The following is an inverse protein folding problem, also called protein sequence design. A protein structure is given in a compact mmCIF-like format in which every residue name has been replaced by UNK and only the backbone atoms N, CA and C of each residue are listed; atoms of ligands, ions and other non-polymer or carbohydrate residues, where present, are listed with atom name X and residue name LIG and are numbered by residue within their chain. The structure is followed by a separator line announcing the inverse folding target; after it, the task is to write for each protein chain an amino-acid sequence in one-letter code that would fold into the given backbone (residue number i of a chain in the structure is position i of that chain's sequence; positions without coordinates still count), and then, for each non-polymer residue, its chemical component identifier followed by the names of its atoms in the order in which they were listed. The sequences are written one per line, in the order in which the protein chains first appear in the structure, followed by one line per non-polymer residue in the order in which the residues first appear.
data_IF_617506008499
#
_entry.id   IF_617506008499
#
_cell.length_a   1.000
_cell.length_b   1.000
_cell.length_c   1.000
_cell.angle_alpha   90.00
_cell.angle_beta   90.00
_cell.angle_gamma   90.00
#
_symmetry.space_group_name_H-M   'P 1'
#
loop_
_entity.id
_entity.type
_entity.pdbx_description
1 polymer ?
#
# COMPACT_ATOMS: atom_id res chain seq x y z
N UNK A 1 33.73 -25.37 12.82
CA UNK A 1 33.79 -23.84 13.30
C UNK A 1 32.73 -23.19 12.74
N UNK A 2 31.91 -22.87 12.97
CA UNK A 2 30.61 -22.20 12.56
C UNK A 2 30.30 -20.57 13.54
N UNK A 3 30.81 -19.40 12.78
CA UNK A 3 31.12 -18.09 13.38
C UNK A 3 30.01 -17.55 13.23
N UNK A 4 28.97 -17.58 14.05
CA UNK A 4 27.56 -16.99 13.82
C UNK A 4 27.27 -15.57 13.66
N UNK A 5 27.40 -14.70 12.94
CA UNK A 5 27.44 -13.26 12.68
C UNK A 5 26.69 -12.73 13.69
N UNK A 6 26.64 -12.52 14.59
CA UNK A 6 25.40 -11.42 15.26
C UNK A 6 25.37 -9.87 14.76
N UNK A 7 24.86 -9.81 13.95
CA UNK A 7 23.92 -8.11 13.56
C UNK A 7 24.10 -7.43 14.41
N UNK A 8 24.78 -6.79 15.31
CA UNK A 8 25.19 -6.03 16.08
C UNK A 8 24.21 -4.67 16.14
N UNK A 9 23.08 -4.52 16.26
CA UNK A 9 21.99 -2.98 16.49
C UNK A 9 22.58 -2.23 16.72
N UNK A 10 23.40 -1.46 16.08
CA UNK A 10 23.75 0.11 16.99
C UNK A 10 22.81 0.78 18.01
N UNK A 11 22.95 0.67 19.14
CA UNK A 11 22.18 1.56 20.12
C UNK A 11 21.96 2.65 19.72
N UNK A 12 20.12 3.40 19.06
CA UNK A 12 19.51 4.66 18.64
C UNK A 12 20.27 5.70 20.07
N UNK A 13 21.03 6.46 19.41
CA UNK A 13 21.42 8.07 20.38
C UNK A 13 19.91 8.58 21.03
N UNK A 14 19.89 8.68 22.11
CA UNK A 14 18.75 9.74 22.50
C UNK A 14 18.14 10.84 22.38
N UNK A 15 19.28 11.62 21.24
CA UNK A 15 18.94 12.73 20.41
C UNK A 15 17.82 12.08 19.54
N UNK A 16 18.56 11.06 18.36
CA UNK A 16 17.62 10.42 17.74
C UNK A 16 16.66 10.13 17.66
N UNK A 17 16.09 9.19 18.92
CA UNK A 17 14.83 8.63 19.37
C UNK A 17 14.12 9.78 20.10
N UNK A 18 14.70 11.52 20.01
CA UNK A 18 13.85 12.00 20.56
C UNK A 18 13.39 12.73 19.63
N UNK A 19 14.08 12.82 18.25
CA UNK A 19 13.32 13.48 17.57
C UNK A 19 12.41 12.43 16.34
N UNK A 20 12.48 11.66 16.44
CA UNK A 20 11.80 10.21 16.03
C UNK A 20 10.29 10.13 16.72
N UNK A 21 10.19 10.31 17.73
CA UNK A 21 9.49 10.70 18.91
C UNK A 21 8.53 12.19 18.54
N UNK A 22 9.25 12.82 17.92
CA UNK A 22 8.86 14.29 17.70
C UNK A 22 8.00 14.32 16.33
N UNK A 23 8.47 13.61 15.54
CA UNK A 23 8.22 13.13 14.36
C UNK A 23 6.60 12.41 14.06
N UNK A 24 6.41 11.63 14.87
CA UNK A 24 5.25 10.76 15.27
C UNK A 24 4.87 11.29 15.95
N UNK A 25 4.51 12.26 16.90
CA UNK A 25 3.58 13.21 17.61
C UNK A 25 3.13 14.13 16.75
N UNK A 26 3.91 14.86 15.88
CA UNK A 26 3.23 15.82 14.69
C UNK A 26 2.76 15.23 13.61
N UNK A 27 3.21 13.89 13.07
CA UNK A 27 2.41 13.29 12.02
C UNK A 27 0.85 13.11 12.79
N UNK A 28 1.14 12.27 13.92
CA UNK A 28 -0.21 12.05 14.69
C UNK A 28 -1.63 13.03 14.66
N UNK A 29 -0.87 14.47 14.92
CA UNK A 29 -1.60 15.72 15.09
C UNK A 29 -2.22 15.92 13.94
N UNK A 30 -1.18 16.14 12.88
CA UNK A 30 -1.59 16.24 11.50
C UNK A 30 -2.62 14.99 11.00
N UNK A 31 -2.41 13.73 11.27
CA UNK A 31 -3.43 12.69 10.48
C UNK A 31 -4.87 12.87 11.27
N UNK A 32 -5.19 13.29 12.66
CA UNK A 32 -6.16 13.94 12.97
C UNK A 32 -6.96 14.69 12.28
N UNK A 33 -6.12 16.17 12.27
CA UNK A 33 -6.67 17.03 11.57
C UNK A 33 -6.97 16.82 10.43
N UNK A 34 -6.39 15.93 9.37
CA UNK A 34 -6.60 15.73 8.33
C UNK A 34 -8.22 15.22 8.10
N UNK A 35 -7.95 14.04 9.28
CA UNK A 35 -9.66 13.93 9.25
C UNK A 35 -10.56 14.40 9.76
N UNK A 36 -10.84 15.38 10.98
CA UNK A 36 -11.57 16.30 11.48
C UNK A 36 -11.95 17.29 10.14
N UNK A 37 -10.93 17.94 9.72
CA UNK A 37 -11.18 19.26 8.87
C UNK A 37 -10.86 19.09 7.97
N UNK A 38 -10.53 18.40 7.06
CA UNK A 38 -9.99 18.21 6.10
C UNK A 38 -8.23 18.93 5.37
N UNK A 39 -8.00 17.96 4.71
CA UNK A 39 -6.49 18.62 4.45
C UNK A 39 -6.29 20.30 3.70
N UNK A 40 -7.59 20.89 3.69
CA UNK A 40 -7.20 21.76 2.35
C UNK A 40 -7.41 22.85 4.30
N UNK A 41 -8.47 22.97 5.52
CA UNK A 41 -8.61 23.45 6.48
C UNK A 41 -7.35 23.41 7.62
N UNK A 42 -6.58 22.44 7.47
CA UNK A 42 -5.79 21.98 8.11
C UNK A 42 -4.67 23.26 7.71
N UNK A 43 -3.99 23.62 9.41
CA UNK A 43 -3.02 24.32 9.01
C UNK A 43 -1.67 23.89 10.04
N UNK A 44 -0.92 24.67 9.55
CA UNK A 44 1.10 24.04 10.06
C UNK A 44 0.96 24.47 11.51
N UNK A 45 0.39 25.42 11.73
CA UNK A 45 -0.25 26.11 13.20
C UNK A 45 -0.79 25.14 14.46
N UNK A 46 -2.02 24.70 13.32
CA UNK A 46 -2.97 23.88 14.47
C UNK A 46 -1.97 22.51 14.34
N UNK A 47 -1.67 21.91 13.70
CA UNK A 47 -1.03 20.67 13.43
C UNK A 47 0.05 20.34 14.97
N UNK A 48 0.84 21.85 14.95
CA UNK A 48 2.11 22.51 15.91
C UNK A 48 1.63 22.22 17.04
N UNK A 49 0.27 23.03 17.10
CA UNK A 49 0.01 23.17 18.36
C UNK A 49 -0.80 21.53 18.72
N UNK A 50 -1.62 21.12 18.49
CA UNK A 50 -2.21 19.93 18.81
C UNK A 50 -1.24 18.66 18.84
N UNK A 51 -0.01 18.47 17.92
CA UNK A 51 1.33 17.62 18.62
C UNK A 51 2.12 18.16 19.95
N UNK A 52 1.40 19.39 20.68
CA UNK A 52 2.20 20.05 21.76
C UNK A 52 3.35 20.41 21.48
N UNK A 53 3.57 20.85 20.00
CA UNK A 53 5.26 21.51 19.73
C UNK A 53 4.81 22.91 19.14
N UNK A 54 6.29 23.52 19.25
CA UNK A 54 6.53 25.15 19.06
C UNK A 54 5.85 25.05 16.91
N UNK A 55 5.78 26.08 16.54
CA UNK A 55 6.01 26.52 14.91
C UNK A 55 7.39 26.20 14.37
N UNK A 56 8.31 26.34 15.43
CA UNK A 56 9.87 26.23 14.66
C UNK A 56 10.29 24.77 15.09
N UNK A 57 9.66 24.32 15.56
CA UNK A 57 10.15 22.47 15.78
C UNK A 57 9.64 21.92 14.74
N UNK A 58 8.17 22.19 14.17
CA UNK A 58 7.44 21.72 13.56
C UNK A 58 8.05 22.14 11.74
N UNK A 59 8.60 23.40 11.74
CA UNK A 59 9.24 23.97 10.37
C UNK A 59 10.80 23.28 10.13
N UNK A 60 11.50 22.61 11.15
CA UNK A 60 12.38 22.08 11.00
C UNK A 60 11.90 20.54 10.15
N UNK A 61 11.46 19.98 10.42
CA UNK A 61 11.17 18.63 10.06
C UNK A 61 10.21 18.76 8.69
N UNK A 62 9.28 19.56 8.97
CA UNK A 62 8.87 19.71 7.55
C UNK A 62 8.38 21.31 7.09
N UNK A 63 9.02 21.70 5.82
CA UNK A 63 9.24 23.18 5.24
C UNK A 63 7.42 23.86 5.04
N UNK A 64 6.56 22.51 5.35
CA UNK A 64 5.03 22.98 4.71
C UNK A 64 4.12 21.75 4.99
N UNK A 65 2.93 22.28 4.50
CA UNK A 65 1.58 20.97 4.83
C UNK A 65 2.02 19.75 3.64
N UNK A 66 2.30 20.31 2.46
CA UNK A 66 2.31 18.66 1.53
C UNK A 66 3.72 17.93 2.34
N UNK A 67 4.85 18.42 3.08
CA UNK A 67 5.57 17.33 3.19
C UNK A 67 5.57 16.52 4.72
N UNK A 68 3.97 17.30 5.21
CA UNK A 68 3.79 16.88 6.41
C UNK A 68 2.51 15.72 5.71
N UNK A 69 1.68 16.03 5.03
CA UNK A 69 0.87 14.80 3.73
C UNK A 69 1.94 13.81 3.23
N UNK A 70 2.81 14.39 2.25
CA UNK A 70 3.37 13.29 2.11
C UNK A 70 4.34 12.20 3.55
N UNK A 71 5.13 12.65 4.25
CA UNK A 71 5.67 11.44 5.26
C UNK A 71 4.38 11.02 5.47
N UNK A 72 2.96 11.44 5.78
CA UNK A 72 2.07 10.38 6.35
C UNK A 72 1.46 9.52 5.65
N UNK A 73 1.48 9.94 4.10
CA UNK A 73 0.84 9.24 3.13
C UNK A 73 1.92 7.52 2.64
N UNK A 74 3.48 8.38 2.81
CA UNK A 74 4.60 7.39 2.66
C UNK A 74 4.52 6.39 4.13
N UNK A 75 4.10 6.50 5.36
CA UNK A 75 3.82 5.77 6.30
C UNK A 75 3.13 5.23 6.10
N UNK A 76 1.65 5.61 5.76
CA UNK A 76 0.58 4.51 5.22
C UNK A 76 0.70 3.21 4.23
N UNK A 77 1.72 4.16 3.06
CA UNK A 77 2.41 3.28 2.43
C UNK A 77 3.02 1.76 2.64
N UNK A 78 4.11 2.50 3.76
CA UNK A 78 5.14 1.19 4.17
C UNK A 78 3.97 0.56 5.33
N UNK A 79 3.08 1.02 5.83
CA UNK A 79 2.21 0.08 6.51
C UNK A 79 1.42 -1.06 6.19
N UNK A 80 0.90 -0.69 4.65
CA UNK A 80 0.71 -1.71 3.98
C UNK A 80 1.56 -2.93 2.96
N UNK A 81 2.65 -2.13 2.51
CA UNK A 81 3.27 -3.43 2.39
C UNK A 81 4.17 -4.01 3.31
N UNK A 82 4.29 -3.95 4.71
CA UNK A 82 4.39 -4.77 5.76
C UNK A 82 3.10 -5.88 5.99
N UNK A 83 1.84 -5.10 5.64
CA UNK A 83 0.92 -6.42 5.84
C UNK A 83 1.10 -7.05 4.61
N UNK A 84 1.32 -6.71 3.12
CA UNK A 84 1.64 -7.77 2.51
C UNK A 84 2.42 -8.64 2.82
N UNK A 85 4.11 -8.15 3.28
CA UNK A 85 4.46 -8.94 3.49
C UNK A 85 4.34 -9.96 4.54
N UNK A 86 3.53 -9.33 5.67
CA UNK A 86 3.16 -10.58 6.22
C UNK A 86 2.49 -11.67 5.54
N UNK A 87 1.80 -11.26 4.69
CA UNK A 87 0.71 -12.11 4.31
C UNK A 87 0.99 -14.08 3.22
N UNK A 88 2.51 -13.03 2.90
CA UNK A 88 3.55 -13.93 2.04
C UNK A 88 3.29 -15.31 2.76
N UNK A 89 3.44 -15.51 3.77
CA UNK A 89 3.50 -16.88 4.79
C UNK A 89 2.12 -17.59 4.68
N UNK A 90 1.06 -17.06 4.15
CA UNK A 90 -0.21 -17.70 4.02
C UNK A 90 -0.75 -17.34 2.60
N UNK A 91 -0.25 -17.68 1.69
CA UNK A 91 -1.19 -17.15 0.26
C UNK A 91 -1.85 -17.93 -0.10
N UNK A 92 -3.01 -17.84 -0.99
CA UNK A 92 -4.06 -18.44 -1.12
C UNK A 92 -3.82 -19.20 -2.08
N UNK A 93 -4.56 -20.69 -2.27
CA UNK A 93 -4.22 -21.59 -3.30
C UNK A 93 -4.10 -21.50 -4.62
N UNK A 94 -5.55 -20.02 -4.81
CA UNK A 94 -6.16 -20.05 -6.26
C UNK A 94 -5.81 -18.47 -6.58
N UNK A 95 -5.99 -17.71 -7.39
CA UNK A 95 -5.41 -16.45 -8.24
C UNK A 95 -7.31 -15.82 -7.44
N UNK A 96 -8.27 -16.11 -7.54
CA UNK A 96 -9.55 -15.66 -7.05
C UNK A 96 -9.33 -15.16 -5.41
N UNK A 97 -8.96 -16.04 -4.48
CA UNK A 97 -8.51 -15.69 -3.81
C UNK A 97 -8.00 -15.31 -3.17
N UNK A 98 -6.43 -15.13 -4.14
CA UNK A 98 -5.42 -14.20 -4.25
C UNK A 98 -6.09 -12.85 -4.13
N UNK A 99 -6.85 -12.51 -4.99
CA UNK A 99 -7.61 -11.17 -5.49
C UNK A 99 -7.97 -10.59 -4.50
N UNK A 100 -9.23 -11.67 -3.93
CA UNK A 100 -10.09 -11.74 -2.94
C UNK A 100 -9.22 -10.89 -1.48
N UNK A 101 -8.03 -11.79 -0.96
CA UNK A 101 -7.24 -11.08 0.17
C UNK A 101 -6.41 -9.84 -0.28
N UNK A 102 -6.02 -9.30 -1.39
CA UNK A 102 -5.13 -8.40 -1.27
C UNK A 102 -6.05 -7.29 -0.98
N UNK A 103 -7.32 -7.49 -1.97
CA UNK A 103 -8.34 -6.56 -1.99
C UNK A 103 -9.20 -6.01 -0.45
N UNK A 104 -8.82 -7.12 0.13
CA UNK A 104 -9.42 -7.04 1.75
C UNK A 104 -8.58 -6.32 2.41
N UNK A 105 -6.80 -6.84 2.30
CA UNK A 105 -6.03 -6.47 3.23
C UNK A 105 -6.00 -4.85 2.81
N UNK A 106 -5.51 -4.12 1.73
CA UNK A 106 -5.51 -2.53 1.40
C UNK A 106 -7.36 -2.00 1.73
N UNK A 107 -8.41 -2.28 1.33
CA UNK A 107 -9.69 -1.91 1.94
C UNK A 107 -9.46 -1.79 3.17
N UNK A 108 -9.51 -2.77 4.04
CA UNK A 108 -9.41 -2.96 5.45
C UNK A 108 -8.78 -1.79 6.09
N UNK A 109 -7.17 -1.53 5.60
CA UNK A 109 -6.04 -0.30 5.72
C UNK A 109 -6.93 0.99 6.27
N UNK A 110 -7.26 1.00 4.41
CA UNK A 110 -8.08 2.08 3.94
C UNK A 110 -8.89 2.52 4.87
N UNK A 111 -9.69 1.31 5.54
CA UNK A 111 -11.10 1.71 6.07
C UNK A 111 -11.20 2.26 7.55
N UNK A 112 -9.49 2.00 8.08
CA UNK A 112 -9.26 1.93 9.27
C UNK A 112 -8.44 3.28 9.94
N UNK A 113 -8.11 3.90 8.22
CA UNK A 113 -7.17 4.82 8.38
C UNK A 113 -7.58 5.90 7.41
N UNK A 114 -8.84 6.73 7.49
CA UNK A 114 -9.31 7.52 6.82
C UNK A 114 -8.78 9.07 6.32
N UNK A 115 -7.71 9.03 6.48
CA UNK A 115 -6.91 10.20 6.55
C UNK A 115 -5.18 9.68 5.14
N UNK A 116 -5.50 8.43 4.94
CA UNK A 116 -4.71 7.96 3.95
C UNK A 116 -5.57 7.81 2.84
N UNK A 117 -6.91 7.86 2.70
CA UNK A 117 -8.01 8.36 1.65
C UNK A 117 -7.52 9.65 1.06
N UNK A 118 -7.82 10.79 2.15
CA UNK A 118 -7.98 12.17 2.26
C UNK A 118 -6.50 12.37 1.51
N UNK A 119 -5.54 11.95 1.93
CA UNK A 119 -4.15 12.43 1.52
C UNK A 119 -3.72 11.93 -0.40
N UNK A 120 -4.35 10.71 -0.23
CA UNK A 120 -4.15 9.87 -2.14
C UNK A 120 -5.06 10.58 -2.65
N UNK A 121 -6.03 11.28 -2.33
CA UNK A 121 -6.80 11.96 -3.24
C UNK A 121 -6.50 13.57 -3.37
N UNK A 122 -5.46 13.87 -2.35
CA UNK A 122 -4.76 15.73 -2.42
C UNK A 122 -3.99 15.73 -3.66
N UNK A 123 -4.21 16.45 -5.24
CA UNK A 123 -2.95 16.20 -6.03
C UNK A 123 -1.77 17.13 -5.36
N UNK A 124 -1.68 17.66 -4.15
CA UNK A 124 -0.25 18.46 -3.96
C UNK A 124 0.34 17.57 -3.02
N UNK A 125 -0.20 16.43 -2.55
CA UNK A 125 0.64 15.62 -1.76
C UNK A 125 1.13 14.32 -2.43
N UNK A 126 0.44 13.91 -3.29
CA UNK A 126 0.89 12.43 -3.98
C UNK A 126 1.75 13.05 -4.53
N UNK A 127 3.23 12.62 -4.34
CA UNK A 127 4.38 12.76 -5.64
C UNK A 127 4.93 11.87 -6.44
N UNK A 128 4.33 11.74 -7.54
CA UNK A 128 5.14 10.88 -8.23
C UNK A 128 4.93 9.57 -7.99
N UNK A 129 5.93 8.77 -8.51
CA UNK A 129 5.67 7.91 -8.39
C UNK A 129 5.68 6.42 -7.01
N UNK A 130 6.35 7.17 -6.32
CA UNK A 130 6.87 6.49 -4.98
C UNK A 130 6.18 5.26 -4.56
N UNK A 131 4.65 5.37 -4.20
CA UNK A 131 3.11 5.19 -3.26
C UNK A 131 3.05 3.73 -4.69
N UNK A 132 2.99 4.46 -5.82
CA UNK A 132 2.95 3.48 -7.10
C UNK A 132 4.29 2.20 -6.61
N UNK A 133 5.39 2.59 -7.13
CA UNK A 133 6.34 1.82 -7.17
C UNK A 133 6.86 0.74 -6.23
N UNK A 134 6.50 1.50 -4.52
CA UNK A 134 6.91 0.71 -3.53
C UNK A 134 5.86 -0.69 -3.38
N UNK A 135 4.14 -0.12 -4.03
CA UNK A 135 3.01 -0.81 -4.01
C UNK A 135 2.90 -1.80 -4.88
N UNK A 136 3.64 -1.63 -6.09
CA UNK A 136 3.75 -2.68 -6.96
C UNK A 136 4.56 -3.52 -7.32
N UNK A 137 5.78 -3.15 -6.48
CA UNK A 137 6.82 -4.02 -6.13
C UNK A 137 6.93 -4.90 -5.00
N UNK A 138 5.87 -4.42 -3.95
CA UNK A 138 4.89 -5.62 -2.97
C UNK A 138 4.74 -6.25 -3.79
N UNK A 139 3.54 -6.41 -4.52
CA UNK A 139 2.83 -7.05 -5.37
C UNK A 139 3.43 -7.90 -6.15
N UNK A 140 4.71 -7.14 -6.84
CA UNK A 140 5.42 -8.37 -7.44
C UNK A 140 5.99 -9.34 -7.27
N UNK A 141 6.66 -9.01 -5.65
CA UNK A 141 7.27 -10.13 -4.96
C UNK A 141 5.82 -11.05 -4.02
N UNK A 142 5.03 -10.67 -4.40
CA UNK A 142 3.71 -11.43 -3.92
C UNK A 142 3.10 -12.40 -5.54
N UNK A 143 3.46 -12.06 -6.22
CA UNK A 143 3.08 -12.96 -7.51
C UNK A 143 4.09 -13.76 -7.51
N UNK A 144 5.48 -13.49 -8.00
CA UNK A 144 6.63 -14.30 -8.07
C UNK A 144 6.54 -15.34 -7.01
N UNK A 145 6.15 -15.62 -5.78
CA UNK A 145 5.93 -16.26 -5.16
C UNK A 145 5.11 -17.30 -5.70
N UNK A 146 3.91 -16.89 -5.90
CA UNK A 146 2.27 -17.56 -6.24
C UNK A 146 2.67 -18.30 -7.55
N UNK A 147 3.60 -17.39 -8.54
CA UNK A 147 3.66 -18.35 -9.51
C UNK A 147 5.13 -17.85 -10.24
N UNK A 148 6.08 -18.79 -9.80
CA UNK A 148 7.66 -18.53 -10.09
C UNK A 148 7.98 -18.28 -12.03
N UNK A 149 7.44 -19.07 -12.88
CA UNK A 149 7.22 -18.80 -14.22
C UNK A 149 7.54 -17.62 -14.71
N UNK A 150 6.75 -16.46 -14.23
CA UNK A 150 6.27 -15.63 -15.04
C UNK A 150 7.35 -14.94 -14.14
N UNK A 151 7.95 -13.74 -15.19
CA UNK A 151 9.20 -13.00 -14.89
C UNK A 151 9.26 -11.77 -15.61
N UNK A 152 10.16 -10.77 -15.34
CA UNK A 152 10.21 -9.69 -15.97
C UNK A 152 9.36 -8.70 -16.32
N UNK A 153 9.06 -8.01 -17.75
CA UNK A 153 8.53 -6.97 -17.97
C UNK A 153 7.08 -7.47 -18.06
N UNK A 154 6.42 -8.60 -18.21
CA UNK A 154 5.50 -9.15 -17.89
C UNK A 154 5.08 -9.15 -16.39
N UNK A 155 5.39 -9.43 -15.76
CA UNK A 155 5.05 -9.92 -14.28
C UNK A 155 5.21 -8.48 -13.57
N UNK A 156 6.09 -7.38 -14.01
CA UNK A 156 6.09 -6.36 -13.62
C UNK A 156 4.44 -5.32 -13.72
N UNK A 157 4.19 -5.73 -15.33
CA UNK A 157 3.03 -5.40 -15.95
C UNK A 157 1.55 -5.60 -15.23
N UNK A 158 1.67 -6.87 -15.04
CA UNK A 158 0.55 -7.99 -13.93
C UNK A 158 0.66 -7.09 -12.75
N UNK A 159 2.28 -6.97 -12.07
CA UNK A 159 1.90 -6.16 -10.73
C UNK A 159 1.27 -4.43 -10.48
N UNK A 160 1.88 -3.43 -12.12
CA UNK A 160 1.05 -2.88 -11.79
C UNK A 160 -0.05 -2.47 -12.40
N UNK A 161 -0.74 -2.82 -13.31
CA UNK A 161 -2.02 -3.78 -13.31
C UNK A 161 -2.78 -4.03 -12.03
N UNK A 162 -2.69 -4.95 -11.62
CA UNK A 162 -3.17 -5.25 -10.19
C UNK A 162 -3.42 -4.10 -9.15
N UNK A 163 -1.89 -3.71 -8.86
CA UNK A 163 -2.49 -2.08 -7.87
C UNK A 163 -3.50 -1.45 -8.40
N UNK A 164 -3.47 -0.63 -9.76
CA UNK A 164 -4.57 -0.01 -10.34
C UNK A 164 -5.65 -0.26 -10.01
N UNK A 165 -6.36 -1.80 -10.07
CA UNK A 165 -7.46 -2.60 -10.02
C UNK A 165 -8.00 -2.39 -8.29
N UNK A 166 -6.51 -2.57 -7.57
CA UNK A 166 -7.03 -3.06 -5.91
C UNK A 166 -6.97 -1.04 -5.87
N UNK A 167 -6.38 -0.29 -6.36
CA UNK A 167 -6.45 0.86 -6.12
C UNK A 167 -7.99 1.88 -6.22
N UNK A 168 -8.12 1.65 -7.45
CA UNK A 168 -9.69 1.56 -8.25
C UNK A 168 -10.67 1.31 -7.50
N UNK A 169 -10.51 0.09 -6.64
CA UNK A 169 -11.45 -0.58 -5.87
C UNK A 169 -11.98 0.08 -4.87
N UNK A 170 -10.60 0.73 -4.10
CA UNK A 170 -10.39 1.44 -2.83
C UNK A 170 -11.46 2.23 -2.79
N UNK A 171 -11.01 3.80 -4.35
CA UNK A 171 -11.35 4.69 -4.61
C UNK A 171 -12.68 4.59 -5.35
N UNK A 172 -12.75 3.80 -5.79
CA UNK A 172 -14.49 3.68 -6.42
C UNK A 172 -15.63 3.05 -5.23
N UNK A 173 -15.31 2.38 -4.40
CA UNK A 173 -16.18 2.39 -3.12
C UNK A 173 -16.73 3.08 -2.93
N UNK A 174 -16.19 4.65 -3.26
CA UNK A 174 -17.01 6.13 -2.34
C UNK A 174 -17.74 6.52 -3.57
N UNK A 175 -17.58 6.05 -4.87
CA UNK A 175 -18.45 7.31 -5.91
C UNK A 175 -20.21 6.07 -6.13
N UNK A 176 -19.80 5.72 -5.60
CA UNK A 176 -21.32 4.69 -5.34
C UNK A 176 -22.03 4.81 -3.98
N UNK A 177 -23.25 4.66 -3.73
CA UNK A 177 -23.79 4.53 -2.57
C UNK A 177 -23.67 3.53 -1.53
N UNK A 178 -23.28 3.75 -0.10
CA UNK A 178 -22.84 3.16 0.79
C UNK A 178 -23.07 1.66 0.53
N UNK A 179 -24.64 1.24 0.41
CA UNK A 179 -25.61 -0.13 0.05
C UNK A 179 -24.83 -0.50 -1.27
N UNK A 180 -24.54 0.01 -1.98
CA UNK A 180 -23.80 -0.25 -3.92
C UNK A 180 -21.72 -1.06 -3.44
N UNK A 181 -21.26 -0.25 -2.50
CA UNK A 181 -19.83 0.13 -2.10
C UNK A 181 -19.55 -1.88 -2.17
N UNK A 182 -20.19 -2.72 -1.43
CA UNK A 182 -20.17 -4.01 -1.16
C UNK A 182 -20.08 -4.78 -2.23
N UNK A 183 -21.30 -4.71 -3.28
CA UNK A 183 -21.21 -5.18 -4.14
C UNK A 183 -20.38 -5.09 -5.68
N UNK A 184 -20.12 -3.69 -5.78
CA UNK A 184 -18.93 -3.10 -6.17
C UNK A 184 -17.73 -4.13 -6.11
N UNK A 185 -17.57 -4.04 -4.89
CA UNK A 185 -16.11 -4.79 -4.16
C UNK A 185 -16.14 -6.37 -4.76
N UNK A 186 -17.42 -6.65 -4.58
CA UNK A 186 -17.46 -8.32 -4.99
C UNK A 186 -16.88 -8.21 -6.68
N UNK A 187 -17.49 -7.59 -7.19
CA UNK A 187 -17.27 -7.11 -8.82
C UNK A 187 -16.05 -6.81 -8.83
N UNK A 188 -15.21 -6.27 -8.35
CA UNK A 188 -13.94 -5.95 -8.86
C UNK A 188 -13.01 -6.83 -8.33
N UNK A 189 -13.28 -7.59 -7.15
CA UNK A 189 -12.74 -9.29 -7.14
C UNK A 189 -12.68 -10.08 -7.65
N UNK A 190 -13.59 -9.83 -8.08
CA UNK A 190 -13.84 -11.07 -9.22
C UNK A 190 -13.37 -10.85 -10.79
N UNK A 191 -13.36 -9.19 -11.15
CA UNK A 191 -12.67 -9.21 -12.30
C UNK A 191 -10.93 -9.11 -12.03
N UNK A 192 -10.38 -8.93 -11.19
CA UNK A 192 -9.28 -9.43 -10.70
C UNK A 192 -8.73 -10.67 -10.70
N UNK A 193 -9.67 -11.36 -10.13
CA UNK A 193 -9.14 -13.15 -9.52
C UNK A 193 -9.26 -13.02 -11.40
N UNK A 194 -10.73 -13.17 -12.03
CA UNK A 194 -9.92 -13.76 -13.51
C UNK A 194 -9.28 -12.92 -14.94
N UNK A 195 -8.99 -11.88 -14.62
CA UNK A 195 -7.55 -11.43 -14.88
C UNK A 195 -6.39 -11.92 -13.89
N UNK A 196 -6.14 -11.97 -13.14
CA UNK A 196 -4.87 -12.87 -13.11
C UNK A 196 -5.21 -14.20 -13.34
N UNK A 197 -6.43 -15.29 -13.06
CA UNK A 197 -6.95 -16.36 -13.48
C UNK A 197 -5.65 -16.88 -15.21
N UNK A 198 -6.32 -15.76 -15.62
CA UNK A 198 -5.79 -15.68 -17.45
C UNK A 198 -4.28 -15.61 -17.35
N UNK A 199 -3.52 -14.50 -16.92
CA UNK A 199 -2.39 -13.99 -17.00
C UNK A 199 -1.33 -15.37 -15.90
N UNK A 200 -1.89 -16.20 -14.80
CA UNK A 200 -1.24 -16.92 -14.16
C UNK A 200 -1.29 -18.24 -14.31
N UNK A 201 -2.64 -18.82 -15.10
CA UNK A 201 -3.03 -20.19 -15.68
C UNK A 201 -2.48 -20.67 -16.89
N UNK A 202 -2.00 -20.10 -17.82
CA UNK A 202 -1.74 -19.84 -19.54
C UNK A 202 -0.41 -21.03 -19.08
N UNK A 203 0.25 -21.47 -17.83
CA UNK A 203 1.17 -22.20 -17.62
C UNK A 203 1.47 -23.43 -18.19
N UNK A 204 -0.03 -23.72 -17.75
CA UNK A 204 -0.32 -25.65 -17.06
C UNK A 204 -1.22 -26.04 -18.88
N UNK A 205 -1.21 -25.60 -19.63
CA UNK A 205 -2.59 -25.25 -20.88
C UNK A 205 -1.57 -25.91 -22.05
N UNK A 206 -0.18 -25.23 -22.42
CA UNK A 206 0.22 -25.05 -23.50
C UNK A 206 1.22 -26.37 -23.64
N UNK A 207 1.46 -27.29 -22.56
CA UNK A 207 2.14 -28.56 -22.86
C UNK A 207 0.93 -30.12 -22.90
N UNK A 208 -0.38 -29.68 -23.02
CA UNK A 208 -1.53 -30.24 -23.16
C UNK A 208 -1.45 -30.80 -24.80
N UNK A 209 -1.29 -29.81 -26.02
CA UNK A 209 -1.51 -29.48 -27.02
C UNK A 209 -0.60 -30.12 -28.32
N UNK A 210 0.84 -30.41 -27.62
CA UNK A 210 2.11 -30.99 -28.37
C UNK A 210 1.77 -32.87 -28.35
N UNK A 211 1.02 -33.07 -27.22
CA UNK A 211 0.95 -34.77 -27.59
C UNK A 211 -0.19 -35.48 -28.71
N UNK A 212 -0.48 -35.07 -29.35
CA UNK A 212 -1.63 -35.67 -30.65
C UNK A 212 -0.67 -35.37 -31.67
N UNK A 213 0.41 -36.45 -32.32
CA UNK A 213 1.12 -36.64 -33.14
C UNK A 213 0.03 -37.48 -33.94
N UNK A 214 -0.68 -37.24 -35.13
CA UNK A 214 -1.69 -38.56 -35.69
C UNK A 214 -0.46 -39.79 -36.48
N UNK A 215 -1.12 -41.09 -36.15
CA UNK A 215 -0.79 -41.75 -37.23
C UNK A 215 -1.80 -42.03 -38.52
#
# INVERSE_FOLDING_TARGET
MTETHVLSRRPKQPSQERGEKRVADLLGAAEQLFVSSGYEATTMNAIASLAGSSIGSLYQFFPNKESVGTALLNRYVDEIVSLLDQWQSSLPGTPREFAGGLISIVHGYVSKHPACRVLAETPSVVPGSYGMDRLSAAIQDLLTKYDPEIKGSELSSIAVATWLIVRGTVQGSRMVEKSKSAALRREMQQALGSYLEERMGGGSTANARTSREPR
#
